data_IF_189846029525
#
_entry.id   IF_189846029525
#
_cell.length_a   1.000
_cell.length_b   1.000
_cell.length_c   1.000
_cell.angle_alpha   90.00
_cell.angle_beta   90.00
_cell.angle_gamma   90.00
#
_symmetry.space_group_name_H-M   'P 1'
#
loop_
_entity.id
_entity.type
_entity.pdbx_description
1 polymer ?
#
# COMPACT_ATOMS: atom_id res chain seq x y z
N UNK A 1 -1.13 10.34 20.80
CA UNK A 1 -2.34 9.81 19.85
C UNK A 1 -3.45 10.99 19.87
N UNK A 2 -3.91 11.51 20.98
CA UNK A 2 -4.96 12.36 20.94
C UNK A 2 -4.83 13.50 20.43
N UNK A 3 -3.47 13.70 20.42
CA UNK A 3 -3.10 15.11 19.46
C UNK A 3 -2.27 14.87 17.75
N UNK A 4 -2.84 13.97 17.40
CA UNK A 4 -2.33 13.26 15.65
C UNK A 4 -3.47 13.42 15.58
N UNK A 5 -4.63 13.28 16.16
CA UNK A 5 -6.32 13.06 15.57
C UNK A 5 -6.55 14.55 15.49
N UNK A 6 -6.28 15.66 16.47
CA UNK A 6 -6.60 16.68 16.79
C UNK A 6 -5.89 17.38 15.52
N UNK A 7 -4.65 17.36 15.24
CA UNK A 7 -3.61 17.93 14.06
C UNK A 7 -4.46 17.74 12.47
N UNK A 8 -5.01 15.91 12.53
CA UNK A 8 -5.71 15.32 11.52
C UNK A 8 -6.69 16.11 10.96
N UNK A 9 -7.73 16.69 12.72
CA UNK A 9 -8.59 17.49 12.56
C UNK A 9 -8.66 18.35 11.90
N UNK A 10 -7.75 19.24 12.53
CA UNK A 10 -7.51 20.87 12.33
C UNK A 10 -6.99 20.94 10.69
N UNK A 11 -6.22 19.70 10.41
CA UNK A 11 -5.93 19.86 8.74
C UNK A 11 -7.17 19.43 7.72
N UNK A 12 -8.08 18.46 8.63
CA UNK A 12 -8.85 18.47 7.64
C UNK A 12 -10.34 19.43 7.50
N UNK A 13 -10.68 20.36 9.11
CA UNK A 13 -10.80 21.54 8.82
C UNK A 13 -10.65 22.86 8.16
N UNK A 14 -9.09 22.48 8.12
CA UNK A 14 -8.82 23.97 6.99
C UNK A 14 -9.36 23.73 5.69
N UNK A 15 -9.05 22.32 5.39
CA UNK A 15 -9.23 21.68 3.64
C UNK A 15 -10.46 22.08 3.26
N UNK A 16 -11.45 21.61 4.07
CA UNK A 16 -12.89 22.05 4.15
C UNK A 16 -13.25 23.04 3.96
N UNK A 17 -12.90 23.80 4.58
CA UNK A 17 -13.05 25.20 4.78
C UNK A 17 -12.92 26.12 3.59
N UNK A 18 -11.75 25.84 3.36
CA UNK A 18 -10.99 26.36 1.92
C UNK A 18 -11.67 25.80 0.66
N UNK A 19 -12.67 24.73 0.73
CA UNK A 19 -12.96 23.91 -0.69
C UNK A 19 -14.48 24.60 -0.60
N UNK A 20 -15.12 24.84 0.49
CA UNK A 20 -16.05 25.41 0.34
C UNK A 20 -16.17 26.48 -0.14
N UNK A 21 -15.59 27.76 0.51
CA UNK A 21 -15.26 28.98 0.33
C UNK A 21 -15.24 29.26 -1.12
N UNK A 22 -14.11 28.52 -2.14
CA UNK A 22 -13.71 28.26 -3.17
C UNK A 22 -14.83 27.62 -4.15
N UNK A 23 -15.89 26.79 -3.61
CA UNK A 23 -16.83 26.39 -4.60
C UNK A 23 -17.85 27.17 -4.45
N UNK A 24 -18.29 28.35 -3.31
CA UNK A 24 -19.25 29.53 -3.26
C UNK A 24 -18.69 30.47 -4.05
N UNK A 25 -17.60 31.00 -4.32
CA UNK A 25 -17.07 31.81 -5.32
C UNK A 25 -17.31 30.89 -6.81
N UNK A 26 -16.97 29.89 -6.82
CA UNK A 26 -16.63 29.00 -8.09
C UNK A 26 -18.37 28.90 -9.05
N UNK A 27 -19.30 28.55 -7.90
CA UNK A 27 -20.97 28.53 -8.51
C UNK A 27 -21.40 29.86 -8.56
N UNK A 28 -20.80 31.12 -8.01
CA UNK A 28 -21.62 32.35 -8.25
C UNK A 28 -21.04 32.82 -9.65
N UNK A 29 -19.66 32.58 -10.15
CA UNK A 29 -19.67 32.80 -11.16
C UNK A 29 -19.93 32.08 -12.00
N UNK A 30 -20.44 30.95 -11.95
CA UNK A 30 -20.78 30.26 -12.73
C UNK A 30 -22.49 30.82 -13.45
N UNK A 31 -22.94 30.65 -12.25
CA UNK A 31 -24.60 31.56 -12.51
C UNK A 31 -24.42 32.95 -12.78
N UNK A 32 -23.21 33.70 -13.41
CA UNK A 32 -23.15 34.74 -13.47
C UNK A 32 -22.93 34.62 -15.42
N UNK A 33 -24.04 35.08 -15.44
CA UNK A 33 -24.45 35.36 -17.65
C UNK A 33 -22.77 35.93 -18.04
N UNK A 34 -22.28 34.89 -19.16
CA UNK A 34 -21.27 35.49 -19.94
C UNK A 34 -20.96 37.23 -20.45
N UNK A 35 -22.11 37.61 -20.72
CA UNK A 35 -21.55 38.89 -21.07
C UNK A 35 -21.66 40.20 -19.89
N UNK A 36 -22.33 39.18 -18.44
CA UNK A 36 -21.66 40.08 -17.11
C UNK A 36 -20.59 39.59 -16.81
N UNK A 37 -19.47 38.79 -17.00
CA UNK A 37 -18.59 38.10 -16.45
C UNK A 37 -17.49 39.28 -16.50
N UNK A 38 -17.98 40.55 -15.55
CA UNK A 38 -17.03 42.04 -14.95
C UNK A 38 -15.51 40.63 -15.49
N UNK A 39 -14.34 41.63 -15.39
CA UNK A 39 -12.89 41.20 -15.13
C UNK A 39 -12.86 41.56 -13.85
N UNK A 40 -13.71 42.14 -13.02
CA UNK A 40 -13.87 41.57 -11.36
C UNK A 40 -14.64 40.70 -11.00
N UNK A 41 -15.64 40.04 -11.57
CA UNK A 41 -15.98 38.30 -10.96
C UNK A 41 -15.04 37.54 -11.45
N UNK A 42 -14.22 37.77 -12.41
CA UNK A 42 -13.03 37.06 -12.73
C UNK A 42 -11.56 37.04 -11.81
N UNK A 43 -11.64 38.02 -11.60
CA UNK A 43 -10.16 38.52 -10.18
C UNK A 43 -10.50 37.78 -9.15
N UNK A 44 -12.34 38.30 -8.53
CA UNK A 44 -12.42 37.16 -7.25
C UNK A 44 -12.49 35.50 -7.43
N UNK A 45 -12.63 35.20 -8.80
CA UNK A 45 -12.17 33.77 -8.74
C UNK A 45 -10.75 33.25 -9.19
N UNK A 46 -9.66 34.36 -9.32
CA UNK A 46 -8.40 33.82 -9.10
C UNK A 46 -8.24 34.33 -7.69
N UNK A 47 -8.23 35.54 -6.93
CA UNK A 47 -7.83 35.48 -5.76
C UNK A 47 -8.38 34.40 -4.46
N UNK A 48 -9.53 33.85 -4.91
CA UNK A 48 -9.95 32.75 -4.55
C UNK A 48 -9.18 31.43 -4.76
N UNK A 49 -8.66 31.17 -5.74
CA UNK A 49 -7.85 30.11 -6.23
C UNK A 49 -6.58 30.27 -5.62
N UNK A 50 -6.08 31.76 -5.40
CA UNK A 50 -4.85 31.96 -4.82
C UNK A 50 -4.72 31.59 -3.15
N UNK A 51 -5.74 32.24 -2.45
CA UNK A 51 -6.12 31.78 -1.30
C UNK A 51 -6.26 30.56 -0.78
N UNK A 52 -6.89 29.51 -2.04
CA UNK A 52 -7.10 27.80 -1.76
C UNK A 52 -5.72 27.54 -1.79
N UNK A 53 -4.20 27.98 -2.43
CA UNK A 53 -3.40 27.60 -2.91
C UNK A 53 -2.76 27.60 -1.65
N UNK A 54 -2.69 29.02 -1.04
CA UNK A 54 -1.91 29.80 0.08
C UNK A 54 -2.41 28.88 1.22
N UNK A 55 -3.67 28.27 1.61
CA UNK A 55 -4.18 28.29 2.90
C UNK A 55 -3.84 26.74 2.69
N UNK A 56 -4.02 25.99 1.90
CA UNK A 56 -3.78 24.31 1.73
C UNK A 56 -2.19 24.10 1.52
N UNK A 57 -1.29 25.12 1.23
CA UNK A 57 -0.04 24.86 1.43
C UNK A 57 0.59 25.17 3.43
N UNK A 58 -0.13 26.25 3.46
CA UNK A 58 -0.01 26.36 5.05
C UNK A 58 -0.54 24.92 6.11
N UNK A 59 -1.78 24.67 5.81
CA UNK A 59 -2.58 23.31 6.63
C UNK A 59 -1.29 22.60 6.22
N UNK A 60 -0.73 21.53 4.74
CA UNK A 60 0.31 20.78 4.64
C UNK A 60 1.05 21.10 5.92
N UNK A 61 1.79 22.39 5.25
CA UNK A 61 2.99 22.93 6.01
C UNK A 61 3.34 22.50 7.60
N UNK A 62 1.64 22.92 8.08
CA UNK A 62 1.28 22.51 9.77
C UNK A 62 1.52 20.93 9.95
N UNK A 63 0.66 20.32 8.79
CA UNK A 63 0.44 18.60 9.46
C UNK A 63 1.74 17.84 9.13
N UNK A 64 2.25 18.49 7.80
CA UNK A 64 4.08 17.83 7.66
C UNK A 64 4.61 16.87 9.25
N UNK A 65 4.62 17.46 9.68
CA UNK A 65 5.53 16.84 11.25
C UNK A 65 4.65 15.85 11.74
N UNK A 66 3.69 15.98 11.70
CA UNK A 66 2.39 15.07 12.62
C UNK A 66 2.63 13.62 11.12
N UNK A 67 2.85 13.97 10.13
CA UNK A 67 2.71 13.17 8.56
C UNK A 67 4.05 12.34 9.23
N UNK A 68 4.66 12.86 8.92
CA UNK A 68 6.08 12.18 9.11
C UNK A 68 6.63 11.02 10.09
N UNK A 69 6.17 11.74 11.51
CA UNK A 69 5.71 11.03 12.69
C UNK A 69 5.10 9.75 12.55
N UNK A 70 4.25 9.78 12.03
CA UNK A 70 3.01 8.60 12.01
C UNK A 70 3.58 7.88 10.48
N UNK A 71 4.01 8.42 9.63
CA UNK A 71 4.82 7.67 8.62
C UNK A 71 6.14 6.39 9.05
N UNK A 72 6.90 7.52 9.92
CA UNK A 72 7.94 6.92 10.80
C UNK A 72 7.61 5.73 11.49
N UNK A 73 6.51 5.73 12.40
CA UNK A 73 6.01 4.56 13.71
C UNK A 73 5.44 3.66 12.75
N UNK A 74 4.89 3.65 11.38
CA UNK A 74 4.00 2.86 10.53
C UNK A 74 5.67 2.32 9.98
N UNK A 75 6.03 2.59 9.26
CA UNK A 75 7.55 2.16 8.80
C UNK A 75 8.22 1.24 9.96
N UNK A 76 8.42 1.34 10.85
CA UNK A 76 9.53 0.82 12.06
C UNK A 76 8.15 -0.12 12.59
N UNK A 77 7.23 -0.36 12.70
CA UNK A 77 6.30 -1.30 12.85
C UNK A 77 5.74 -2.52 12.15
N UNK A 78 6.30 -2.40 10.76
CA UNK A 78 6.54 -2.79 9.14
C UNK A 78 7.05 -3.67 9.38
N UNK A 79 8.30 -2.86 9.75
CA UNK A 79 10.17 -3.86 9.69
C UNK A 79 9.74 -4.62 10.97
N UNK A 80 9.28 -4.66 12.17
CA UNK A 80 9.13 -5.10 13.22
C UNK A 80 8.92 -6.95 12.68
N UNK A 81 7.23 -6.14 12.13
CA UNK A 81 6.27 -7.40 11.32
C UNK A 81 7.03 -8.01 10.59
N UNK A 82 7.72 -7.64 9.74
CA UNK A 82 8.35 -8.03 8.36
C UNK A 82 9.69 -9.50 9.12
N UNK A 83 10.57 -8.71 10.36
CA UNK A 83 11.81 -8.95 11.12
C UNK A 83 10.63 -10.42 11.80
N UNK A 84 9.59 -10.53 12.53
CA UNK A 84 8.77 -11.43 13.07
C UNK A 84 8.81 -12.46 12.36
N UNK A 85 8.23 -12.45 11.21
CA UNK A 85 7.84 -13.55 10.53
C UNK A 85 9.06 -14.12 9.68
N UNK A 86 10.14 -13.63 9.32
CA UNK A 86 11.31 -13.89 9.02
C UNK A 86 12.18 -14.90 9.84
N UNK A 87 11.85 -14.60 10.64
CA UNK A 87 13.31 -15.11 12.48
C UNK A 87 11.79 -16.23 13.13
N UNK A 88 10.42 -16.18 12.93
CA UNK A 88 10.08 -16.66 13.50
C UNK A 88 9.85 -18.52 13.77
N UNK A 89 10.09 -19.04 14.47
CA UNK A 89 10.42 -20.66 13.93
C UNK A 89 8.96 -20.86 14.40
N UNK A 90 8.19 -21.10 13.17
CA UNK A 90 6.36 -21.05 13.21
C UNK A 90 6.33 -21.97 11.85
N UNK A 91 7.49 -22.33 11.22
CA UNK A 91 6.96 -22.88 9.12
C UNK A 91 7.52 -24.21 9.80
N UNK A 92 7.15 -25.09 8.61
CA UNK A 92 7.36 -26.74 8.67
C UNK A 92 7.21 -27.01 6.66
N UNK A 93 7.62 -28.23 6.89
CA UNK A 93 7.18 -28.92 5.60
C UNK A 93 7.11 -30.03 5.83
N UNK A 94 6.33 -31.35 4.74
CA UNK A 94 6.35 -32.37 4.98
C UNK A 94 6.41 -33.34 3.43
N UNK A 95 6.43 -34.19 3.41
CA UNK A 95 6.75 -35.07 2.15
C UNK A 95 4.97 -35.30 2.35
N UNK A 96 3.88 -35.30 1.40
CA UNK A 96 2.67 -36.46 1.04
C UNK A 96 2.59 -37.50 0.64
N UNK A 97 2.24 -38.44 0.34
CA UNK A 97 1.72 -39.74 0.33
C UNK A 97 2.01 -39.84 -1.06
N UNK A 98 1.47 -38.60 -1.97
CA UNK A 98 1.74 -38.70 -3.12
C UNK A 98 2.95 -38.24 -4.00
N UNK A 99 3.97 -38.04 -2.60
CA UNK A 99 5.45 -37.52 -3.26
C UNK A 99 5.40 -35.42 -3.30
N UNK A 100 4.27 -35.20 -3.15
CA UNK A 100 4.22 -33.66 -3.07
C UNK A 100 4.72 -33.10 -2.15
N UNK A 101 5.44 -31.79 -1.72
CA UNK A 101 6.03 -31.16 -0.76
C UNK A 101 5.18 -30.51 -0.48
N UNK A 102 4.72 -29.70 0.67
CA UNK A 102 3.55 -29.85 1.71
C UNK A 102 4.34 -28.41 2.69
N UNK A 103 3.95 -27.48 2.51
CA UNK A 103 4.68 -26.27 3.32
C UNK A 103 3.70 -25.45 3.96
N UNK A 104 3.69 -25.55 5.88
CA UNK A 104 2.92 -24.90 6.44
C UNK A 104 3.34 -24.35 7.67
N UNK A 105 2.27 -23.69 8.47
CA UNK A 105 2.72 -22.89 9.49
C UNK A 105 2.09 -24.01 10.71
N UNK A 106 2.94 -24.03 11.73
CA UNK A 106 2.69 -24.89 12.73
C UNK A 106 1.44 -24.07 14.20
N UNK A 107 1.08 -22.57 13.39
CA UNK A 107 -0.01 -21.96 14.39
C UNK A 107 -1.16 -21.52 13.62
N UNK A 108 -1.18 -22.23 12.72
CA UNK A 108 -2.30 -22.35 11.13
C UNK A 108 -3.38 -23.53 11.25
N UNK A 109 -4.31 -24.06 11.53
CA UNK A 109 -5.04 -24.91 10.97
C UNK A 109 -5.07 -24.69 9.71
N UNK A 110 -4.57 -25.80 8.74
CA UNK A 110 -5.09 -26.09 7.63
C UNK A 110 -5.66 -27.05 7.36
N UNK A 111 -6.45 -26.55 6.55
CA UNK A 111 -7.99 -27.65 5.74
C UNK A 111 -7.30 -28.76 4.69
N UNK A 112 -6.42 -28.09 4.27
CA UNK A 112 -5.86 -28.88 3.05
C UNK A 112 -4.54 -30.07 3.47
N UNK A 113 -4.10 -29.55 5.06
CA UNK A 113 -2.70 -30.90 5.29
C UNK A 113 -3.80 -31.13 6.77
N UNK A 114 -3.62 -32.76 7.07
CA UNK A 114 -3.98 -33.39 8.41
C UNK A 114 -2.92 -33.19 9.17
N UNK A 115 -3.25 -32.92 10.23
CA UNK A 115 -2.74 -32.41 11.65
C UNK A 115 -1.80 -33.92 11.69
N UNK A 116 -2.04 -34.98 11.11
CA UNK A 116 -1.32 -36.56 11.64
C UNK A 116 0.22 -36.47 10.59
N UNK A 117 -0.24 -35.28 9.42
CA UNK A 117 1.08 -35.05 8.36
C UNK A 117 2.11 -34.42 8.90
N UNK A 118 1.55 -33.49 9.63
CA UNK A 118 2.15 -31.88 10.20
C UNK A 118 3.20 -32.16 11.79
N UNK A 119 1.78 -33.22 12.20
CA UNK A 119 2.39 -33.61 14.16
C UNK A 119 4.28 -33.99 13.98
N UNK A 120 4.58 -33.16 15.27
CA UNK A 120 6.07 -33.42 15.35
C UNK A 120 7.06 -33.24 14.47
N UNK A 121 6.75 -32.37 13.21
CA UNK A 121 7.70 -31.84 12.13
C UNK A 121 8.48 -30.61 12.57
N UNK A 122 9.76 -30.57 12.05
CA UNK A 122 10.35 -29.54 12.78
C UNK A 122 10.13 -28.16 12.44
N UNK A 123 10.03 -26.94 13.17
CA UNK A 123 9.69 -25.56 13.63
C UNK A 123 10.63 -24.97 12.91
N UNK A 124 10.75 -24.23 11.89
CA UNK A 124 11.57 -23.71 11.13
C UNK A 124 11.57 -21.91 10.74
N UNK A 125 12.44 -21.46 10.76
CA UNK A 125 12.77 -20.07 9.98
C UNK A 125 11.88 -20.11 8.91
N UNK A 126 11.80 -19.10 8.42
CA UNK A 126 11.50 -19.00 6.67
C UNK A 126 12.72 -19.31 6.09
N UNK A 127 14.16 -18.68 6.34
CA UNK A 127 15.04 -19.02 6.31
C UNK A 127 16.01 -20.21 5.80
N UNK A 128 15.90 -20.51 7.04
CA UNK A 128 15.53 -22.51 7.38
C UNK A 128 14.82 -23.42 6.08
N UNK A 129 13.69 -23.01 6.22
CA UNK A 129 12.87 -23.86 4.88
C UNK A 129 13.41 -23.38 3.56
N UNK A 130 13.29 -22.25 3.49
CA UNK A 130 14.34 -22.06 2.10
C UNK A 130 15.62 -22.80 1.98
N UNK A 131 16.57 -22.89 2.83
CA UNK A 131 17.65 -23.61 2.78
C UNK A 131 16.99 -25.46 2.38
N UNK A 132 16.70 -25.99 3.18
CA UNK A 132 15.90 -27.18 2.89
C UNK A 132 14.91 -27.81 2.38
N UNK A 133 14.07 -26.44 1.35
CA UNK A 133 13.53 -26.79 0.16
C UNK A 133 14.76 -26.38 -0.94
N UNK A 134 15.53 -26.01 -1.03
CA UNK A 134 16.84 -25.66 -2.05
C UNK A 134 17.83 -27.04 -2.25
N UNK A 135 17.72 -27.48 -0.88
CA UNK A 135 18.86 -28.83 -0.51
C UNK A 135 18.05 -29.91 -0.80
N UNK A 136 16.69 -30.26 -0.80
CA UNK A 136 16.09 -31.43 -1.14
C UNK A 136 15.65 -31.14 -2.46
N UNK A 137 15.65 -30.06 -3.45
CA UNK A 137 15.20 -29.75 -4.99
C UNK A 137 14.10 -29.20 -5.05
N UNK A 138 13.21 -29.16 -3.78
CA UNK A 138 11.68 -28.92 -3.85
C UNK A 138 10.95 -27.82 -3.93
N UNK A 139 12.41 -26.97 -3.58
CA UNK A 139 11.69 -25.28 -4.14
C UNK A 139 10.62 -25.26 -5.00
N UNK A 140 10.81 -25.50 -6.17
CA UNK A 140 9.72 -25.27 -7.39
C UNK A 140 9.05 -26.02 -7.21
N UNK A 141 8.32 -27.03 -6.71
CA UNK A 141 7.38 -28.22 -7.22
C UNK A 141 6.56 -28.24 -5.67
N UNK A 142 7.40 -27.45 -3.99
CA UNK A 142 6.56 -26.93 -2.73
C UNK A 142 5.08 -26.46 -3.18
N UNK A 143 4.11 -27.59 -2.41
CA UNK A 143 2.63 -26.95 -2.29
C UNK A 143 2.44 -26.12 -0.97
N UNK A 144 1.99 -24.71 -1.12
CA UNK A 144 2.07 -23.86 -0.06
C UNK A 144 0.75 -24.22 0.55
N UNK A 145 0.72 -24.35 2.00
CA UNK A 145 -1.09 -24.35 2.83
C UNK A 145 -1.75 -22.83 2.26
N UNK A 146 -2.24 -22.62 1.97
CA UNK A 146 -3.43 -21.29 1.58
C UNK A 146 -3.63 -20.72 2.58
N UNK A 147 -3.76 -21.26 3.92
CA UNK A 147 -4.52 -20.98 5.07
C UNK A 147 -2.67 -19.96 6.05
N UNK A 148 -2.10 -20.58 5.74
CA UNK A 148 -0.59 -20.32 6.25
C UNK A 148 -0.40 -19.20 5.37
N UNK A 149 -0.45 -19.16 3.98
CA UNK A 149 0.33 -18.26 3.18
C UNK A 149 -0.67 -16.78 3.48
N UNK A 150 -2.11 -17.03 3.75
CA UNK A 150 -3.62 -15.89 3.77
C UNK A 150 -3.12 -15.23 5.38
N UNK A 151 -2.73 -15.87 6.58
CA UNK A 151 -2.50 -15.32 8.04
C UNK A 151 -1.44 -14.66 7.91
N UNK A 152 -0.47 -15.32 7.32
CA UNK A 152 1.45 -14.40 7.09
C UNK A 152 1.16 -13.35 6.78
N UNK A 153 -0.46 -12.98 5.52
CA UNK A 153 0.05 -11.73 4.61
C UNK A 153 -0.67 -11.02 5.57
N UNK A 154 -1.91 -10.82 6.24
CA UNK A 154 -2.59 -10.31 7.06
C UNK A 154 -1.39 -10.00 8.33
N UNK A 155 -0.27 -10.81 9.08
CA UNK A 155 0.83 -10.03 9.95
C UNK A 155 1.65 -8.80 9.26
N UNK A 156 2.30 -9.52 8.14
CA UNK A 156 2.73 -8.39 7.41
C UNK A 156 2.14 -6.95 7.02
N UNK A 157 0.80 -6.95 6.80
CA UNK A 157 0.48 -5.86 6.66
C UNK A 157 0.69 -4.85 5.67
N UNK A 158 0.28 -4.63 4.18
CA UNK A 158 0.69 -3.89 3.17
C UNK A 158 1.64 -4.49 2.44
N UNK A 159 2.10 -5.51 2.76
CA UNK A 159 2.64 -6.56 1.57
C UNK A 159 2.36 -8.23 2.00
N UNK A 160 2.76 -9.10 0.52
CA UNK A 160 2.42 -10.00 0.77
C UNK A 160 4.28 -10.97 0.96
N UNK A 161 3.39 -12.21 1.43
CA UNK A 161 4.81 -13.01 1.48
C UNK A 161 5.14 -13.21 0.01
N UNK A 162 4.72 -13.31 -0.83
CA UNK A 162 5.47 -13.43 -2.32
C UNK A 162 5.96 -12.36 -2.40
N UNK A 163 5.51 -10.88 -2.08
CA UNK A 163 7.09 -9.55 -1.67
C UNK A 163 8.09 -9.59 -1.07
N UNK A 164 7.95 -10.47 0.20
CA UNK A 164 8.47 -10.42 0.91
C UNK A 164 9.46 -11.73 0.97
N UNK A 165 9.11 -12.90 0.17
CA UNK A 165 9.98 -13.75 -0.33
C UNK A 165 11.36 -13.24 -1.69
N UNK A 166 10.19 -12.32 -2.16
CA UNK A 166 11.31 -11.84 -3.89
C UNK A 166 12.21 -10.65 -2.54
N UNK A 167 12.10 -10.05 -1.78
CA UNK A 167 12.94 -8.94 -1.42
C UNK A 167 14.15 -9.86 -0.96
N UNK A 168 13.92 -10.82 0.08
CA UNK A 168 15.17 -11.41 0.77
C UNK A 168 15.56 -12.78 -0.14
N UNK A 169 15.48 -12.79 -0.73
CA UNK A 169 15.71 -14.74 -1.13
C UNK A 169 16.26 -14.19 -2.84
N UNK A 170 15.49 -13.15 -3.83
CA UNK A 170 15.46 -12.70 -5.07
C UNK A 170 14.87 -13.79 -6.02
N UNK A 171 13.47 -15.02 -5.52
CA UNK A 171 13.28 -15.64 -5.98
C UNK A 171 11.69 -15.10 -6.18
N UNK A 172 10.99 -15.80 -7.68
CA UNK A 172 9.42 -15.47 -7.72
C UNK A 172 9.02 -16.96 -6.67
N UNK A 173 8.08 -16.37 -5.52
CA UNK A 173 7.33 -17.18 -5.34
C UNK A 173 6.15 -18.01 -5.82
N UNK A 174 6.09 -19.31 -5.81
CA UNK A 174 6.02 -20.13 -7.24
C UNK A 174 4.16 -19.50 -6.92
N UNK A 175 3.86 -19.17 -7.84
CA UNK A 175 1.98 -19.05 -7.96
C UNK A 175 1.96 -20.02 -8.89
N UNK A 176 1.42 -20.99 -8.11
CA UNK A 176 -0.09 -21.96 -8.39
C UNK A 176 -1.19 -20.96 -7.79
N UNK A 177 -0.93 -19.99 -7.27
CA UNK A 177 -2.20 -18.93 -6.79
C UNK A 177 -2.12 -17.83 -6.96
N UNK A 178 -1.46 -17.49 -8.75
CA UNK A 178 -2.13 -16.12 -9.00
C UNK A 178 -3.10 -16.32 -10.11
N UNK A 179 -3.82 -16.22 -9.80
CA UNK A 179 -5.09 -16.11 -10.60
C UNK A 179 -5.47 -14.49 -10.95
N UNK A 180 -4.57 -13.30 -10.41
CA UNK A 180 -4.27 -11.72 -10.69
C UNK A 180 -3.31 -11.53 -11.03
N UNK A 181 -2.61 -10.66 -12.39
CA UNK A 181 -2.12 -10.26 -13.15
C UNK A 181 -1.83 -9.54 -11.87
N UNK A 182 -0.73 -9.08 -10.99
CA UNK A 182 -0.05 -7.90 -10.42
C UNK A 182 0.07 -6.75 -11.07
N UNK A 183 -0.88 -5.84 -11.59
CA UNK A 183 -0.34 -4.76 -12.56
C UNK A 183 0.19 -3.73 -12.05
N UNK A 184 1.54 -3.86 -10.85
CA UNK A 184 2.31 -3.20 -10.16
C UNK A 184 3.66 -3.50 -10.23
N UNK A 185 3.84 -2.73 -11.75
CA UNK A 185 5.13 -2.77 -12.15
C UNK A 185 5.02 -1.14 -12.01
N UNK A 186 4.97 -0.46 -10.95
CA UNK A 186 4.81 1.20 -10.29
C UNK A 186 6.90 1.18 -9.84
N UNK A 187 7.39 1.57 -11.11
CA UNK A 187 8.76 2.48 -10.73
C UNK A 187 8.56 3.90 -11.49
N UNK A 188 8.63 4.54 -10.80
CA UNK A 188 8.43 6.16 -11.10
C UNK A 188 9.58 6.69 -11.96
N UNK A 189 8.82 7.08 -13.26
CA UNK A 189 9.39 7.92 -13.94
C UNK A 189 8.32 8.23 -15.23
N UNK A 190 8.46 10.22 -15.63
CA UNK A 190 7.80 10.29 -16.78
C UNK A 190 7.00 10.24 -17.30
N UNK A 191 6.32 11.20 -17.24
CA UNK A 191 5.39 11.98 -18.48
C UNK A 191 4.85 11.54 -19.44
N UNK A 192 3.60 11.43 -19.78
CA UNK A 192 2.87 12.10 -20.94
C UNK A 192 2.18 10.77 -21.95
N UNK A 193 1.13 11.32 -21.97
CA UNK A 193 0.32 12.30 -23.16
C UNK A 193 -1.02 10.81 -23.57
N UNK A 194 -2.30 11.12 -24.11
CA UNK A 194 -3.34 12.05 -24.13
C UNK A 194 -4.34 11.65 -25.06
N UNK A 195 -5.34 12.28 -24.83
CA UNK A 195 -6.96 12.64 -25.37
C UNK A 195 -7.70 13.12 -24.64
N UNK A 196 -8.77 14.06 -24.86
CA UNK A 196 -8.82 15.26 -24.91
C UNK A 196 -9.70 15.85 -24.07
N UNK A 197 -9.94 17.25 -23.93
CA UNK A 197 -10.32 18.45 -25.47
C UNK A 197 -10.31 19.96 -24.46
N UNK A 198 -9.52 20.34 -25.28
CA UNK A 198 -9.35 22.18 -25.81
C UNK A 198 -9.19 22.99 -24.11
N UNK A 199 -7.95 23.72 -24.38
CA UNK A 199 -7.49 24.54 -25.60
C UNK A 199 -7.72 25.71 -25.53
N UNK A 200 -6.51 26.44 -24.84
CA UNK A 200 -6.10 28.02 -25.51
C UNK A 200 -4.87 28.01 -24.98
N UNK A 201 -3.86 29.26 -25.98
CA UNK A 201 -3.06 28.83 -26.38
C UNK A 201 -2.24 30.45 -25.76
N UNK A 202 -0.76 30.49 -25.32
CA UNK A 202 -0.11 31.63 -25.36
C UNK A 202 0.30 31.87 -23.67
N UNK A 203 1.18 32.49 -23.57
CA UNK A 203 3.13 32.96 -23.58
C UNK A 203 3.72 32.63 -23.05
N UNK A 204 4.94 32.72 -23.39
CA UNK A 204 6.65 32.84 -23.11
C UNK A 204 6.39 34.08 -22.01
N UNK A 205 7.56 34.23 -20.90
CA UNK A 205 8.36 35.14 -20.75
C UNK A 205 8.55 34.35 -19.66
#
# INVERSE_FOLDING_TARGET
>A
MRQWWDAGREYQQALSRVADEFRVVHEKVARTPVLDRSRRVMRRLEDARDRRAEESRRADAAYTPVRETISGLLFEERRKRQRKVVREENWGWAEGEDGTVLVFRHDVPSPDFPEAITAGRPRMTLWELREVMVESGVLRVARWDEAAVAATDRELCDISLASLWRHHFQEDFYARHVTRPSDDKGYPSGGSGILGTGGYIGSSF
#
